data_IF_582778925813
#
_entry.id   IF_582778925813
#
_cell.length_a   1.000
_cell.length_b   1.000
_cell.length_c   1.000
_cell.angle_alpha   90.00
_cell.angle_beta   90.00
_cell.angle_gamma   90.00
#
_symmetry.space_group_name_H-M   'P 1'
#
loop_
_entity.id
_entity.type
_entity.pdbx_description
1 polymer ?
#
# COMPACT_ATOMS: atom_id res chain seq x y z
N UNK A 1 -59.12 41.20 -0.39
CA UNK A 1 -57.86 42.44 -0.51
C UNK A 1 -56.92 42.56 0.63
N UNK A 2 -55.75 42.32 0.21
CA UNK A 2 -55.01 43.00 -0.42
C UNK A 2 -54.12 41.90 -1.52
N UNK A 3 -53.82 42.37 -3.04
CA UNK A 3 -53.20 41.61 -3.90
C UNK A 3 -51.62 42.32 -2.83
N UNK A 4 -51.13 40.95 -3.87
CA UNK A 4 -49.26 40.95 -4.35
C UNK A 4 -49.13 39.96 -5.40
N UNK A 5 -49.56 39.92 -6.29
CA UNK A 5 -48.43 39.95 -7.82
C UNK A 5 -47.12 38.83 -7.07
N UNK A 6 -47.75 37.93 -8.55
CA UNK A 6 -46.77 37.01 -9.52
C UNK A 6 -45.30 37.57 -9.51
N UNK A 7 -44.39 36.71 -8.43
CA UNK A 7 -43.55 36.04 -9.42
C UNK A 7 -43.07 35.59 -7.71
N UNK A 8 -42.92 34.04 -7.98
CA UNK A 8 -42.37 32.78 -7.57
C UNK A 8 -43.16 31.87 -6.84
N UNK A 9 -43.55 31.40 -8.14
CA UNK A 9 -43.86 29.82 -8.71
C UNK A 9 -41.94 29.18 -9.11
N UNK A 10 -42.51 27.59 -8.40
CA UNK A 10 -40.88 26.94 -9.07
C UNK A 10 -39.90 26.97 -8.91
N UNK A 11 -39.22 26.30 -7.87
CA UNK A 11 -38.41 24.99 -7.98
C UNK A 11 -38.04 25.08 -6.42
N UNK A 12 -38.08 23.93 -5.79
CA UNK A 12 -37.62 23.34 -4.65
C UNK A 12 -37.25 22.44 -4.77
N UNK A 13 -36.15 22.27 -6.09
CA UNK A 13 -35.08 21.18 -6.10
C UNK A 13 -33.75 22.14 -6.63
N UNK A 14 -32.54 22.11 -5.93
CA UNK A 14 -31.65 22.50 -6.46
C UNK A 14 -30.34 22.42 -5.41
N UNK A 15 -30.15 21.29 -5.39
CA UNK A 15 -28.18 21.61 -5.58
C UNK A 15 -27.45 22.52 -4.39
N UNK A 16 -27.08 21.96 -3.03
CA UNK A 16 -26.54 22.50 -2.51
C UNK A 16 -25.40 21.92 -2.82
N UNK A 17 -24.45 22.34 -4.04
CA UNK A 17 -23.85 22.21 -4.67
C UNK A 17 -22.85 23.66 -3.90
N UNK A 18 -22.47 23.96 -3.04
CA UNK A 18 -21.53 25.01 -2.21
C UNK A 18 -19.93 25.04 -2.31
N UNK A 19 -20.07 25.67 -3.51
CA UNK A 19 -18.78 25.59 -4.16
C UNK A 19 -17.26 26.31 -2.75
N UNK A 20 -16.64 25.39 -2.50
CA UNK A 20 -15.47 26.09 -1.86
C UNK A 20 -14.20 26.24 -3.11
N UNK A 21 -14.97 28.01 -2.76
CA UNK A 21 -14.13 29.30 -3.26
C UNK A 21 -13.55 29.62 -2.24
N UNK A 22 -12.33 29.00 -1.94
CA UNK A 22 -11.02 29.57 -1.47
C UNK A 22 -9.36 28.67 -1.31
N UNK A 23 -9.09 29.12 -2.88
CA UNK A 23 -7.50 28.32 -3.92
C UNK A 23 -7.29 27.27 -3.19
N UNK A 24 -8.38 26.22 -2.69
CA UNK A 24 -7.71 24.68 -2.60
C UNK A 24 -7.52 23.86 -4.11
N UNK A 25 -6.08 23.13 -3.95
CA UNK A 25 -6.16 22.15 -5.00
C UNK A 25 -6.94 21.19 -5.46
N UNK A 26 -7.28 21.59 -6.96
CA UNK A 26 -8.19 20.41 -7.54
C UNK A 26 -7.66 18.98 -7.89
N UNK A 27 -6.68 18.77 -7.31
CA UNK A 27 -6.10 17.25 -7.90
C UNK A 27 -5.91 16.10 -7.08
N UNK A 28 -7.48 15.87 -6.15
CA UNK A 28 -7.44 15.13 -5.20
C UNK A 28 -9.04 14.90 -5.41
N UNK A 29 -9.41 13.52 -5.90
CA UNK A 29 -10.58 12.91 -6.27
C UNK A 29 -10.53 11.92 -5.12
N UNK A 30 -11.62 12.04 -4.20
CA UNK A 30 -12.56 10.86 -3.09
C UNK A 30 -12.95 9.84 -3.89
N UNK A 31 -12.48 8.51 -4.15
CA UNK A 31 -13.26 7.71 -4.43
C UNK A 31 -14.94 7.46 -3.81
N UNK A 32 -15.86 7.35 -4.90
CA UNK A 32 -16.99 7.20 -4.52
C UNK A 32 -17.30 5.45 -3.43
N UNK A 33 -18.01 5.47 -2.57
CA UNK A 33 -18.35 4.65 -1.66
C UNK A 33 -18.91 3.63 -2.48
N UNK A 34 -18.96 2.35 -2.71
CA UNK A 34 -19.70 1.46 -3.18
C UNK A 34 -19.07 0.22 -3.56
N UNK A 35 -20.02 -0.94 -3.54
CA UNK A 35 -19.58 -2.24 -4.10
C UNK A 35 -18.49 -2.01 -5.26
N UNK A 36 -17.53 -2.89 -6.04
CA UNK A 36 -16.37 -2.81 -6.50
C UNK A 36 -16.72 -4.18 -7.78
N UNK A 37 -16.62 -3.49 -9.01
CA UNK A 37 -16.86 -5.00 -9.76
C UNK A 37 -15.06 -5.20 -9.52
N UNK A 38 -14.33 -6.50 -9.09
CA UNK A 38 -13.30 -6.94 -8.86
C UNK A 38 -12.82 -7.54 -10.16
N UNK A 39 -11.74 -7.34 -10.71
CA UNK A 39 -11.43 -7.78 -11.95
C UNK A 39 -10.58 -8.68 -11.73
N UNK A 40 -11.06 -9.88 -12.76
CA UNK A 40 -9.76 -11.12 -12.78
C UNK A 40 -8.67 -10.93 -13.81
N UNK A 41 -7.89 -11.23 -13.34
CA UNK A 41 -6.39 -11.31 -14.36
C UNK A 41 -5.91 -13.09 -14.14
N UNK A 42 -5.30 -13.28 -15.44
CA UNK A 42 -4.62 -14.65 -15.59
C UNK A 42 -3.06 -14.67 -15.33
N UNK A 43 -2.57 -13.35 -14.94
CA UNK A 43 -0.57 -13.59 -14.27
C UNK A 43 -0.93 -12.65 -13.72
N UNK A 44 0.06 -12.85 -12.39
CA UNK A 44 0.64 -11.77 -11.71
C UNK A 44 2.20 -12.07 -11.75
N UNK A 45 3.16 -10.88 -11.83
CA UNK A 45 4.47 -11.24 -11.62
C UNK A 45 4.79 -10.15 -10.90
N UNK A 46 5.77 -10.73 -9.75
CA UNK A 46 5.96 -9.04 -9.11
C UNK A 46 7.68 -9.21 -8.84
N UNK A 47 8.25 -7.68 -8.90
CA UNK A 47 9.38 -7.66 -8.70
C UNK A 47 9.80 -6.84 -7.68
N UNK A 48 10.24 -7.94 -6.05
CA UNK A 48 10.80 -7.08 -5.01
C UNK A 48 12.40 -6.00 -5.76
N UNK A 49 12.08 -4.45 -5.39
CA UNK A 49 12.38 -3.70 -5.73
C UNK A 49 13.46 -3.14 -4.64
N UNK A 50 12.81 -3.14 -3.35
CA UNK A 50 13.44 -2.55 -2.46
C UNK A 50 12.60 -3.83 -1.07
N UNK A 51 13.93 -4.24 -0.27
CA UNK A 51 13.52 -4.84 0.80
C UNK A 51 15.18 -5.05 1.49
N UNK A 52 14.44 -5.90 3.01
CA UNK A 52 15.81 -5.55 4.05
C UNK A 52 16.66 -5.98 3.99
N UNK A 53 16.69 -7.47 2.92
CA UNK A 53 18.13 -7.87 2.64
C UNK A 53 18.15 -8.76 0.81
N UNK A 54 19.72 -8.77 1.01
CA UNK A 54 19.82 -9.35 -0.10
C UNK A 54 20.92 -10.47 0.17
N UNK A 55 20.09 -11.98 -0.93
CA UNK A 55 20.73 -12.96 -0.97
C UNK A 55 21.07 -13.47 -1.84
N UNK A 56 22.83 -13.92 -2.52
CA UNK A 56 23.08 -14.37 -3.47
C UNK A 56 23.05 -15.69 -3.31
N UNK A 57 23.30 -16.18 -2.26
CA UNK A 57 22.71 -17.64 -2.45
C UNK A 57 21.36 -18.21 -2.40
N UNK A 58 20.40 -17.23 -2.81
CA UNK A 58 18.87 -17.69 -2.72
C UNK A 58 18.59 -17.99 -4.12
N UNK A 59 18.16 -19.57 -3.97
CA UNK A 59 17.60 -20.57 -4.51
C UNK A 59 16.31 -20.46 -4.99
N UNK A 60 15.90 -20.88 -6.22
CA UNK A 60 13.92 -20.77 -6.77
C UNK A 60 13.62 -21.69 -5.91
N UNK A 61 12.42 -21.10 -5.29
CA UNK A 61 11.32 -21.94 -4.56
C UNK A 61 9.85 -22.04 -4.77
N UNK A 62 9.26 -23.35 -4.65
CA UNK A 62 7.69 -23.22 -5.33
C UNK A 62 7.08 -23.61 -4.18
N UNK A 63 5.97 -23.17 -4.40
CA UNK A 63 4.63 -23.77 -3.52
C UNK A 63 3.33 -23.49 -4.00
N UNK A 64 2.22 -24.33 -4.18
CA UNK A 64 0.82 -23.59 -4.62
C UNK A 64 0.61 -23.20 -5.65
N UNK A 65 1.77 -23.21 -7.02
CA UNK A 65 1.82 -22.78 -7.88
C UNK A 65 2.20 -21.46 -8.24
N UNK A 66 3.06 -20.62 -7.71
CA UNK A 66 3.61 -19.50 -7.28
C UNK A 66 5.03 -19.89 -7.13
N UNK A 67 6.12 -19.10 -8.12
CA UNK A 67 7.66 -19.58 -7.84
C UNK A 67 8.09 -18.07 -7.51
N UNK A 68 9.16 -18.13 -6.58
CA UNK A 68 9.88 -17.27 -6.51
C UNK A 68 11.30 -17.46 -7.01
N UNK A 69 12.04 -16.62 -7.73
CA UNK A 69 13.52 -16.66 -9.19
C UNK A 69 14.40 -15.45 -8.60
N UNK A 70 15.70 -15.90 -7.99
CA UNK A 70 16.92 -14.74 -7.85
C UNK A 70 16.65 -13.60 -8.96
N UNK A 71 16.57 -12.05 -8.67
CA UNK A 71 16.87 -11.27 -9.59
C UNK A 71 18.46 -10.87 -8.80
N UNK A 72 19.52 -11.14 -10.24
CA UNK A 72 20.56 -10.43 -10.29
C UNK A 72 20.81 -9.13 -10.81
N UNK A 73 21.94 -8.32 -10.47
CA UNK A 73 22.12 -6.98 -11.11
C UNK A 73 22.91 -7.88 -12.70
N UNK A 74 22.62 -7.07 -13.58
CA UNK A 74 22.68 -6.60 -14.82
C UNK A 74 24.44 -6.16 -14.77
N UNK A 75 24.68 -5.79 -13.99
CA UNK A 75 26.24 -5.55 -13.67
C UNK A 75 27.10 -6.61 -12.67
N UNK A 76 27.80 -7.47 -13.04
CA UNK A 76 28.41 -8.12 -12.28
C UNK A 76 29.17 -7.45 -10.64
N UNK A 77 29.49 -6.24 -11.00
CA UNK A 77 30.88 -5.58 -10.11
C UNK A 77 29.49 -5.12 -9.21
N UNK A 78 28.66 -4.61 -9.71
CA UNK A 78 27.52 -4.13 -8.58
C UNK A 78 26.37 -4.58 -7.91
N UNK A 79 25.98 -4.89 -6.59
CA UNK A 79 25.07 -5.55 -5.86
C UNK A 79 24.17 -5.07 -5.96
N UNK A 80 23.09 -5.81 -5.89
CA UNK A 80 21.64 -5.07 -5.61
C UNK A 80 21.92 -4.61 -4.09
N UNK A 81 20.85 -3.05 -4.01
CA UNK A 81 21.13 -2.71 -2.43
C UNK A 81 19.88 -2.93 -1.84
N UNK A 82 20.52 -2.80 -0.20
CA UNK A 82 19.23 -3.56 0.53
C UNK A 82 18.91 -2.56 1.65
N UNK A 83 17.87 -2.38 1.92
CA UNK A 83 17.26 -0.85 3.47
C UNK A 83 16.11 -1.36 3.79
N UNK A 84 15.85 -0.69 4.69
CA UNK A 84 15.06 -1.23 5.88
C UNK A 84 14.14 -0.40 5.01
N UNK A 85 12.83 -0.81 4.18
CA UNK A 85 11.20 -0.25 3.39
C UNK A 85 11.01 -1.34 2.80
N UNK A 86 10.40 -1.27 1.86
CA UNK A 86 9.54 -1.82 0.71
C UNK A 86 9.25 -1.26 -0.88
N UNK A 87 9.59 -1.35 -1.55
CA UNK A 87 9.00 -1.20 -3.30
C UNK A 87 8.78 -2.74 -3.81
N UNK A 88 7.57 -2.70 -4.58
CA UNK A 88 7.22 -3.86 -5.66
C UNK A 88 6.88 -3.04 -6.91
N UNK A 89 7.31 -3.76 -7.97
CA UNK A 89 6.82 -4.05 -9.04
C UNK A 89 6.10 -4.73 -9.48
N UNK A 90 4.61 -4.49 -9.71
CA UNK A 90 3.74 -5.36 -9.91
C UNK A 90 3.08 -4.96 -11.49
N UNK A 91 3.30 -6.77 -12.02
CA UNK A 91 3.05 -6.75 -13.02
C UNK A 91 1.32 -7.60 -13.87
N UNK A 92 0.66 -7.60 -13.30
CA UNK A 92 -0.72 -8.06 -13.46
C UNK A 92 -0.80 -7.77 -15.26
N UNK A 93 -1.61 -9.32 -15.41
CA UNK A 93 -1.83 -9.61 -17.30
C UNK A 93 -2.81 -10.30 -17.66
N UNK A 94 -4.31 -9.74 -18.26
CA UNK A 94 -5.48 -9.81 -18.45
C UNK A 94 -5.59 -10.02 -19.64
N UNK A 95 -5.68 -11.62 -20.40
CA UNK A 95 -5.95 -11.48 -21.91
C UNK A 95 -4.14 -11.10 -22.77
N UNK A 96 -4.23 -10.30 -23.29
CA UNK A 96 -3.22 -9.35 -24.18
C UNK A 96 -2.76 -8.13 -23.51
N UNK A 97 -3.54 -7.55 -22.56
CA UNK A 97 -3.54 -6.05 -21.63
C UNK A 97 -2.36 -6.69 -20.57
N UNK A 98 -1.57 -5.79 -20.31
CA UNK A 98 -0.52 -6.20 -19.34
C UNK A 98 -0.36 -4.45 -18.63
N UNK A 99 -0.83 -4.21 -17.74
CA UNK A 99 -0.19 -2.90 -16.97
C UNK A 99 1.14 -3.52 -16.28
N UNK A 100 1.55 -1.84 -15.59
CA UNK A 100 2.59 -2.18 -14.64
C UNK A 100 2.83 -1.09 -13.92
N UNK A 101 2.54 -1.56 -12.24
CA UNK A 101 2.26 -0.45 -10.99
C UNK A 101 3.72 -0.65 -10.32
N UNK A 102 3.76 0.49 -9.99
CA UNK A 102 4.95 0.67 -8.30
C UNK A 102 3.99 0.94 -7.11
N UNK A 103 4.30 -0.10 -6.37
CA UNK A 103 3.99 0.20 -4.79
C UNK A 103 4.93 -0.04 -3.70
N UNK A 104 4.60 1.07 -3.22
CA UNK A 104 5.70 1.69 -2.46
C UNK A 104 7.33 2.16 -2.71
N UNK A 105 7.65 2.78 -1.96
CA UNK A 105 8.80 3.37 -2.57
C UNK A 105 10.35 3.05 -2.14
N UNK A 106 10.32 2.35 -1.07
CA UNK A 106 11.55 2.23 -0.02
C UNK A 106 11.84 3.64 1.01
N UNK A 107 13.01 3.48 1.24
CA UNK A 107 13.57 4.63 2.26
C UNK A 107 14.57 5.82 1.45
N UNK A 108 14.80 5.32 0.59
CA UNK A 108 15.89 6.21 -0.29
C UNK A 108 15.62 6.18 -2.08
N UNK A 109 16.01 7.45 -2.17
CA UNK A 109 15.75 7.80 -4.02
C UNK A 109 16.95 6.77 -4.12
N UNK A 110 17.72 6.90 -3.84
CA UNK A 110 19.29 5.71 -4.69
C UNK A 110 18.96 4.44 -4.18
N UNK A 111 18.33 4.12 -3.49
CA UNK A 111 17.67 2.34 -3.81
C UNK A 111 17.14 1.84 -4.83
N UNK A 112 16.41 2.44 -4.50
CA UNK A 112 14.76 2.30 -5.70
C UNK A 112 15.57 2.53 -7.50
N UNK A 113 16.22 3.77 -7.48
CA UNK A 113 16.40 3.96 -8.76
C UNK A 113 17.60 3.01 -9.07
N UNK A 114 18.21 2.56 -8.50
CA UNK A 114 19.80 2.35 -8.68
C UNK A 114 19.31 0.58 -8.87
N UNK A 115 18.28 -0.03 -7.83
CA UNK A 115 17.95 -1.47 -8.23
C UNK A 115 17.13 -1.55 -9.43
N UNK A 116 16.18 -0.48 -9.94
CA UNK A 116 15.72 -0.58 -11.00
C UNK A 116 16.89 -0.85 -12.50
N UNK A 117 17.66 0.23 -12.15
CA UNK A 117 18.68 0.06 -13.18
C UNK A 117 19.49 -1.08 -13.56
N UNK A 118 19.99 -1.47 -12.34
CA UNK A 118 20.42 -2.64 -12.20
C UNK A 118 19.65 -3.90 -13.02
N UNK A 119 18.29 -4.05 -12.12
CA UNK A 119 17.34 -5.15 -12.31
C UNK A 119 17.02 -4.78 -14.02
N UNK A 120 17.40 -4.20 -14.84
CA UNK A 120 16.79 -3.15 -16.00
C UNK A 120 15.31 -3.35 -15.96
N UNK A 121 14.72 -2.24 -15.02
CA UNK A 121 13.58 -2.25 -15.11
C UNK A 121 13.45 -0.83 -15.83
N UNK A 122 12.35 -1.35 -16.66
CA UNK A 122 11.81 -0.18 -17.74
C UNK A 122 11.06 0.74 -17.14
N UNK A 123 11.10 1.97 -16.54
CA UNK A 123 10.21 3.30 -16.25
C UNK A 123 9.33 3.54 -16.88
N UNK A 124 9.14 3.63 -18.14
CA UNK A 124 8.58 3.82 -19.05
C UNK A 124 7.30 2.95 -18.66
N UNK A 125 7.31 2.18 -18.54
CA UNK A 125 5.75 0.91 -18.54
C UNK A 125 5.19 1.32 -17.34
N UNK A 126 5.70 2.01 -16.34
CA UNK A 126 4.96 2.41 -14.70
C UNK A 126 3.71 2.72 -15.14
N UNK A 127 2.50 2.61 -15.12
CA UNK A 127 1.46 3.53 -15.81
C UNK A 127 0.37 3.60 -13.96
N UNK A 128 1.03 3.07 -13.03
CA UNK A 128 0.28 3.38 -11.87
C UNK A 128 1.35 3.64 -10.62
N UNK A 129 0.99 4.47 -9.67
CA UNK A 129 1.49 4.66 -8.85
C UNK A 129 0.80 3.79 -7.49
N UNK A 130 1.25 3.32 -6.08
CA UNK A 130 0.30 3.00 -5.09
C UNK A 130 0.79 3.40 -3.63
N UNK A 131 0.58 3.83 -2.88
CA UNK A 131 1.02 3.89 -1.63
C UNK A 131 0.42 3.31 -0.66
N UNK A 132 1.00 2.70 0.01
CA UNK A 132 -0.01 1.58 1.36
C UNK A 132 0.08 2.67 2.46
N UNK A 133 0.75 3.32 2.94
CA UNK A 133 1.02 4.03 4.00
C UNK A 133 1.62 5.28 3.86
N UNK A 134 1.63 5.87 5.30
CA UNK A 134 2.48 6.93 5.75
C UNK A 134 3.74 6.71 6.39
N UNK A 135 4.25 6.19 6.40
CA UNK A 135 5.42 5.55 7.05
C UNK A 135 6.66 6.12 5.78
N UNK A 136 7.88 6.86 6.49
CA UNK A 136 9.05 7.06 5.54
C UNK A 136 9.83 6.12 4.70
N UNK A 137 9.89 4.58 5.39
CA UNK A 137 10.53 3.22 4.54
C UNK A 137 9.38 3.38 3.49
N UNK A 138 8.55 3.81 3.27
CA UNK A 138 7.35 3.50 2.40
C UNK A 138 7.31 4.28 1.00
N UNK A 139 7.67 5.59 1.78
CA UNK A 139 7.46 6.54 0.43
C UNK A 139 8.49 7.36 0.16
N UNK A 140 10.04 7.62 0.99
CA UNK A 140 11.17 8.09 1.21
C UNK A 140 11.79 8.15 0.04
N UNK A 141 11.31 7.37 -0.83
CA UNK A 141 12.28 7.26 -2.32
C UNK A 141 11.28 7.67 -3.42
N UNK A 142 9.66 8.23 -3.10
CA UNK A 142 9.01 8.95 -4.25
C UNK A 142 9.54 10.10 -4.96
N UNK A 143 9.50 10.81 -4.35
CA UNK A 143 10.23 12.30 -4.98
C UNK A 143 11.76 11.85 -5.90
N UNK A 144 12.36 11.29 -5.48
CA UNK A 144 13.60 11.14 -6.24
C UNK A 144 13.00 10.18 -6.87
N UNK A 145 12.67 9.33 -7.09
CA UNK A 145 12.06 8.60 -8.14
C UNK A 145 10.98 9.23 -9.48
N UNK A 146 9.88 10.63 -8.80
CA UNK A 146 9.55 11.07 -9.70
C UNK A 146 10.47 12.26 -10.74
N UNK A 147 11.48 12.23 -9.49
CA UNK A 147 12.20 13.83 -10.07
C UNK A 147 13.08 13.03 -11.63
N UNK A 148 13.18 11.71 -11.17
CA UNK A 148 14.29 11.03 -12.04
C UNK A 148 13.42 10.85 -13.21
N UNK A 149 12.43 10.03 -13.31
CA UNK A 149 11.59 9.32 -14.25
C UNK A 149 10.13 10.31 -14.86
N UNK A 150 9.91 11.31 -14.20
CA UNK A 150 8.75 11.60 -14.69
C UNK A 150 8.42 11.68 -16.53
N UNK A 151 9.40 12.44 -17.03
CA UNK A 151 9.39 12.45 -18.27
C UNK A 151 8.85 11.60 -19.36
N UNK A 152 9.32 10.17 -18.20
CA UNK A 152 9.14 8.67 -18.96
C UNK A 152 7.97 8.42 -18.57
N UNK A 153 7.39 8.22 -17.53
CA UNK A 153 5.86 8.33 -17.18
C UNK A 153 4.92 8.97 -17.97
N UNK A 154 3.47 8.17 -18.18
CA UNK A 154 2.13 9.12 -18.25
C UNK A 154 2.01 10.20 -17.88
N UNK A 155 1.26 10.91 -19.34
CA UNK A 155 1.57 12.54 -18.53
C UNK A 155 0.18 12.73 -17.72
N UNK A 156 -0.25 11.53 -17.68
CA UNK A 156 -2.07 11.18 -16.86
C UNK A 156 -1.65 10.35 -15.21
N UNK A 157 -0.52 10.40 -14.60
CA UNK A 157 0.06 9.64 -13.72
C UNK A 157 -0.88 9.42 -12.60
N UNK A 158 -1.72 8.44 -12.31
CA UNK A 158 -2.18 8.57 -10.89
C UNK A 158 -1.55 7.44 -10.22
N UNK A 159 -1.49 8.16 -8.29
CA UNK A 159 -1.18 7.59 -7.55
C UNK A 159 -2.54 7.53 -6.67
N UNK A 160 -2.65 6.08 -6.20
CA UNK A 160 -3.25 5.36 -5.40
C UNK A 160 -2.74 5.61 -4.02
N UNK A 161 -3.30 6.14 -2.89
CA UNK A 161 -3.38 6.12 -1.09
C UNK A 161 -4.53 5.82 -0.61
N UNK A 162 -4.09 5.16 0.42
CA UNK A 162 -5.23 4.82 1.08
C UNK A 162 -6.34 6.10 1.60
N UNK A 163 -5.89 7.06 2.74
CA UNK A 163 -6.46 8.24 3.17
C UNK A 163 -5.89 9.53 3.21
N UNK A 164 -6.00 10.43 3.37
CA UNK A 164 -5.77 12.17 4.11
C UNK A 164 -4.69 11.83 5.14
N UNK A 165 -4.32 10.25 5.75
CA UNK A 165 -3.53 10.62 6.88
C UNK A 165 -2.16 9.72 6.59
N UNK A 166 -2.40 9.19 5.19
CA UNK A 166 -0.77 8.96 4.50
C UNK A 166 -0.40 10.27 4.26
N UNK A 167 -0.78 11.27 4.49
CA UNK A 167 -0.02 12.64 4.06
C UNK A 167 0.39 13.39 5.60
N UNK A 168 -0.27 12.85 6.91
CA UNK A 168 0.16 13.57 8.09
C UNK A 168 1.37 13.25 8.56
N UNK A 169 2.01 14.78 9.09
CA UNK A 169 3.33 14.55 9.63
C UNK A 169 3.40 13.04 10.89
N UNK A 170 4.52 12.69 10.91
CA UNK A 170 4.72 11.94 11.44
C UNK A 170 6.40 11.59 12.63
N UNK A 171 5.87 10.83 13.89
CA UNK A 171 7.36 10.79 14.90
C UNK A 171 7.70 9.56 14.91
N UNK A 172 9.38 8.51 14.68
CA UNK A 172 9.26 7.58 15.83
C UNK A 172 9.70 8.23 17.04
N UNK A 173 9.60 7.22 17.65
CA UNK A 173 9.72 7.11 19.08
C UNK A 173 11.43 6.45 19.81
N UNK A 174 12.23 7.48 20.19
CA UNK A 174 13.30 7.25 20.18
C UNK A 174 13.54 7.59 21.62
N UNK A 175 14.38 6.69 22.17
CA UNK A 175 14.83 6.55 23.88
C UNK A 175 13.24 6.19 24.58
N UNK A 176 13.53 7.22 25.52
CA UNK A 176 12.51 7.05 26.97
C UNK A 176 11.47 8.12 26.87
N UNK A 177 10.82 8.54 25.89
CA UNK A 177 9.55 9.84 25.97
C UNK A 177 10.10 10.90 24.82
N UNK A 178 11.50 10.85 23.81
CA UNK A 178 11.73 11.46 22.77
C UNK A 178 11.27 10.83 21.63
N UNK A 179 10.42 12.22 21.07
CA UNK A 179 10.25 11.60 19.40
C UNK A 179 10.91 12.42 18.65
N UNK A 180 11.69 11.41 17.18
CA UNK A 180 12.35 12.11 16.31
C UNK A 180 11.38 12.25 15.02
N UNK A 181 11.66 13.09 14.11
CA UNK A 181 10.78 13.51 13.24
C UNK A 181 10.94 12.12 12.19
N UNK A 182 9.72 11.78 11.40
CA UNK A 182 9.94 10.27 11.03
C UNK A 182 9.06 10.58 9.51
N UNK A 183 8.82 12.29 8.59
CA UNK A 183 8.25 12.72 8.05
C UNK A 183 7.11 13.02 7.61
N UNK A 184 6.75 13.77 6.69
CA UNK A 184 5.34 14.07 5.87
C UNK A 184 5.82 14.20 4.80
N UNK A 185 4.65 13.44 3.78
CA UNK A 185 4.97 13.32 2.35
C UNK A 185 3.78 14.35 2.27
N UNK A 186 4.29 16.09 1.48
CA UNK A 186 3.39 16.86 1.27
C UNK A 186 2.79 16.56 -0.32
N UNK A 187 1.84 16.76 -0.31
CA UNK A 187 0.78 16.52 -1.25
C UNK A 187 1.17 18.12 -2.30
N UNK A 188 1.58 18.91 -2.28
CA UNK A 188 1.91 19.73 -2.79
C UNK A 188 3.52 19.71 -3.75
N UNK A 189 3.83 18.86 -3.04
CA UNK A 189 5.58 18.31 -3.76
C UNK A 189 4.92 17.10 -5.20
N UNK A 190 4.31 16.76 -5.07
CA UNK A 190 3.48 15.53 -5.49
C UNK A 190 2.51 16.23 -6.50
N UNK A 191 1.86 17.10 -6.49
CA UNK A 191 1.11 18.33 -7.52
C UNK A 191 1.81 18.83 -8.65
N UNK A 192 3.03 19.41 -8.30
CA UNK A 192 3.94 19.83 -8.82
C UNK A 192 4.94 18.91 -9.98
N UNK A 193 5.08 17.83 -9.57
CA UNK A 193 5.16 16.36 -10.60
C UNK A 193 4.04 16.47 -11.62
N UNK A 194 2.45 17.01 -11.71
CA UNK A 194 1.29 16.42 -12.19
C UNK A 194 1.16 15.16 -12.05
N UNK A 195 1.33 14.76 -11.16
CA UNK A 195 0.52 13.52 -10.30
C UNK A 195 -0.86 13.54 -9.78
N UNK A 196 -1.81 13.05 -10.27
CA UNK A 196 -3.58 12.73 -9.98
C UNK A 196 -2.67 11.95 -8.18
N UNK A 197 -3.65 12.51 -7.48
CA UNK A 197 -4.00 11.76 -6.74
C UNK A 197 -5.38 10.96 -6.02
N UNK A 198 -5.61 10.05 -6.24
CA UNK A 198 -6.96 8.89 -5.56
C UNK A 198 -6.56 8.28 -4.31
N UNK A 199 -8.02 9.24 -3.14
CA UNK A 199 -8.09 8.34 -1.79
C UNK A 199 -9.14 7.13 -2.36
N UNK A 200 -8.10 6.47 -1.42
CA UNK A 200 -8.85 4.88 -1.47
C UNK A 200 -9.44 4.41 0.01
N UNK A 201 -10.16 5.25 0.65
CA UNK A 201 -11.03 5.16 2.09
C UNK A 201 -12.17 4.04 2.00
N UNK A 202 -12.73 4.45 0.55
CA UNK A 202 -13.58 3.10 0.31
C UNK A 202 -12.51 2.10 -0.63
N UNK A 203 -12.82 0.85 -1.10
CA UNK A 203 -12.45 0.09 -2.30
C UNK A 203 -12.34 0.32 -3.59
N UNK A 204 -11.47 0.31 -4.13
CA UNK A 204 -11.23 1.17 -5.66
C UNK A 204 -10.77 0.30 -6.72
N UNK A 205 -11.23 0.14 -7.81
CA UNK A 205 -10.63 -0.89 -8.43
C UNK A 205 -9.11 0.27 -9.34
N UNK A 206 -7.86 -0.35 -8.92
CA UNK A 206 -6.70 -0.18 -9.47
C UNK A 206 -6.68 -0.54 -11.49
N UNK A 207 -6.16 0.52 -12.20
CA UNK A 207 -5.91 0.09 -13.38
C UNK A 207 -6.52 -1.34 -13.83
N UNK A 208 -7.47 -1.11 -13.80
CA UNK A 208 -8.71 -2.22 -14.67
C UNK A 208 -8.25 -3.63 -13.95
N UNK A 209 -7.08 -4.18 -13.13
CA UNK A 209 -6.37 -5.24 -12.95
C UNK A 209 -6.27 -5.95 -11.42
N UNK A 210 -6.35 -4.60 -10.56
CA UNK A 210 -6.46 -4.61 -8.83
C UNK A 210 -7.50 -3.97 -8.68
N UNK A 211 -7.35 -4.00 -7.32
CA UNK A 211 -8.51 -3.64 -6.54
C UNK A 211 -7.80 -3.09 -4.80
N UNK A 212 -8.34 -2.15 -3.97
CA UNK A 212 -7.65 -1.68 -2.62
C UNK A 212 -9.01 -2.43 -1.97
N UNK A 213 -8.45 -2.50 -0.55
CA UNK A 213 -9.66 -2.92 0.31
C UNK A 213 -10.14 -1.67 1.20
N UNK A 214 -10.39 -0.69 0.92
CA UNK A 214 -10.12 0.33 1.50
C UNK A 214 -10.24 0.77 2.82
N UNK A 215 -10.52 1.71 3.95
CA UNK A 215 -10.38 1.40 5.33
C UNK A 215 -10.87 -0.32 5.87
N UNK A 216 -9.50 -1.05 6.23
CA UNK A 216 -9.78 -2.16 6.92
C UNK A 216 -10.55 -2.06 8.25
N UNK A 217 -11.36 -2.72 8.47
CA UNK A 217 -11.92 -3.05 9.73
C UNK A 217 -11.01 -4.14 10.46
N UNK A 218 -10.83 -3.82 12.15
CA UNK A 218 -10.58 -4.73 12.79
C UNK A 218 -11.22 -5.26 13.85
N UNK A 219 -10.95 -6.59 13.23
CA UNK A 219 -12.33 -7.65 14.09
C UNK A 219 -11.40 -9.31 14.48
N UNK A 220 -10.17 -9.11 13.52
CA UNK A 220 -9.52 -10.11 14.68
C UNK A 220 -8.41 -9.91 16.02
N UNK A 221 -7.42 -10.66 16.05
CA UNK A 221 -6.99 -10.99 17.84
C UNK A 221 -5.77 -9.65 17.25
N UNK A 222 -5.60 -9.44 16.05
CA UNK A 222 -4.70 -8.21 15.84
C UNK A 222 -4.50 -7.10 16.28
N UNK A 223 -3.54 -6.38 16.91
CA UNK A 223 -3.37 -4.96 17.55
C UNK A 223 -2.19 -4.38 16.87
N UNK A 224 -2.53 -2.99 16.84
CA UNK A 224 -1.17 -1.93 16.17
C UNK A 224 -0.13 -2.23 17.74
N UNK A 225 1.10 -1.79 16.66
CA UNK A 225 2.21 -2.70 17.37
C UNK A 225 2.63 -1.61 17.56
N UNK A 226 2.83 -0.85 18.93
CA UNK A 226 3.15 0.62 19.66
C UNK A 226 5.07 0.91 18.20
N UNK A 227 5.06 1.75 17.40
CA UNK A 227 6.31 2.01 16.29
C UNK A 227 6.20 3.24 16.00
N UNK A 228 4.93 4.03 15.60
CA UNK A 228 5.44 5.85 15.33
C UNK A 228 3.59 6.76 15.95
N UNK A 229 4.43 8.10 16.11
CA UNK A 229 3.03 8.77 16.79
C UNK A 229 2.61 9.65 15.42
N UNK A 230 1.23 10.21 15.45
CA UNK A 230 0.98 10.91 14.02
C UNK A 230 0.87 12.29 14.98
N UNK A 231 0.28 13.47 14.03
CA UNK A 231 -0.17 14.51 14.25
C UNK A 231 -0.90 15.07 13.12
N UNK A 232 -1.98 15.36 13.88
CA UNK A 232 -3.18 15.47 12.39
C UNK A 232 -3.16 17.27 12.66
N UNK A 233 -2.56 17.57 11.82
CA UNK A 233 -2.56 18.86 11.75
C UNK A 233 -2.12 19.51 10.28
N UNK A 234 -2.91 20.77 9.96
CA UNK A 234 -2.39 21.27 8.85
C UNK A 234 -0.94 22.14 9.19
N UNK A 235 0.04 22.37 8.85
CA UNK A 235 1.22 23.39 9.25
C UNK A 235 1.42 24.19 7.78
N UNK A 236 0.94 25.30 7.88
CA UNK A 236 2.22 26.10 6.38
C UNK A 236 1.30 25.50 5.12
N UNK A 237 0.02 25.24 5.10
CA UNK A 237 -0.34 23.96 4.09
C UNK A 237 0.02 22.63 3.32
N UNK A 238 0.56 22.53 4.00
CA UNK A 238 0.85 20.61 4.18
C UNK A 238 0.95 19.96 5.99
N UNK A 239 0.62 19.08 5.02
CA UNK A 239 0.08 17.89 6.11
C UNK A 239 -1.43 17.36 6.06
N UNK A 240 -1.68 16.64 6.95
CA UNK A 240 -3.21 16.12 6.93
C UNK A 240 -4.43 17.22 7.33
N UNK A 241 -5.69 17.60 6.40
CA UNK A 241 -6.46 18.63 6.70
C UNK A 241 -7.58 16.69 7.46
N UNK A 242 -7.78 17.03 8.89
CA UNK A 242 -8.32 16.08 8.71
C UNK A 242 -9.90 16.48 9.80
N UNK A 243 -10.57 17.48 9.53
CA UNK A 243 -11.60 18.29 10.10
C UNK A 243 -12.79 17.38 10.02
N UNK A 244 -13.02 16.53 9.77
CA UNK A 244 -14.38 14.78 9.49
C UNK A 244 -14.02 13.91 10.24
N UNK A 245 -13.18 13.32 10.89
CA UNK A 245 -13.24 11.97 11.01
C UNK A 245 -12.48 11.93 12.30
N UNK A 246 -12.22 12.35 13.13
CA UNK A 246 -11.75 11.92 14.63
C UNK A 246 -12.09 12.78 15.52
N UNK A 247 -12.26 12.93 16.53
CA UNK A 247 -13.11 14.01 17.85
C UNK A 247 -12.05 14.86 17.86
N UNK A 248 -12.62 16.00 18.09
CA UNK A 248 -11.84 17.43 17.87
C UNK A 248 -10.72 17.69 19.03
N UNK A 249 -10.82 16.55 19.84
CA UNK A 249 -9.47 16.67 21.17
C UNK A 249 -8.24 16.15 20.44
N UNK A 250 -8.47 15.44 19.15
CA UNK A 250 -6.82 15.44 18.80
C UNK A 250 -6.44 16.05 17.88
N UNK A 251 -6.89 17.19 17.50
CA UNK A 251 -6.33 17.96 16.16
C UNK A 251 -5.06 18.35 17.08
N UNK A 252 -4.28 18.99 16.21
CA UNK A 252 -2.53 19.60 16.86
C UNK A 252 -2.05 18.71 18.00
N UNK A 253 -2.79 17.67 18.42
CA UNK A 253 -1.90 16.45 19.18
C UNK A 253 -1.35 15.86 17.82
N UNK A 254 0.05 15.60 19.70
CA UNK A 254 0.97 14.18 18.91
C UNK A 254 0.44 12.85 19.31
N UNK A 255 -0.16 11.80 18.79
CA UNK A 255 -1.02 10.59 19.46
C UNK A 255 -0.33 9.30 19.30
N UNK A 256 -0.34 8.07 19.49
CA UNK A 256 -0.17 6.92 18.77
C UNK A 256 -0.68 6.67 17.76
N UNK A 257 0.34 6.76 16.51
CA UNK A 257 -0.37 6.26 14.99
C UNK A 257 -1.26 5.04 14.73
N UNK A 258 -2.63 4.99 14.84
CA UNK A 258 -3.37 4.32 14.56
C UNK A 258 -3.59 3.72 12.99
N UNK A 259 -3.01 4.40 12.34
CA UNK A 259 -2.65 3.40 10.57
C UNK A 259 -4.09 3.83 10.01
N UNK A 260 -5.05 4.14 10.10
CA UNK A 260 -6.50 4.32 9.93
C UNK A 260 -7.04 4.02 8.51
N UNK A 261 -6.08 4.86 7.57
CA UNK A 261 -6.39 4.55 6.07
C UNK A 261 -5.28 3.24 5.86
N UNK A 262 -4.67 2.84 5.93
CA UNK A 262 -3.90 1.54 5.93
C UNK A 262 -4.70 0.55 4.89
N UNK A 263 -4.39 0.47 3.59
CA UNK A 263 -4.93 -0.47 2.72
C UNK A 263 -3.66 -1.47 2.35
N UNK A 264 -4.95 -2.99 1.89
CA UNK A 264 -3.66 -3.85 0.97
C UNK A 264 -4.58 -3.70 -0.27
N UNK A 265 -3.78 -3.99 -1.62
CA UNK A 265 -3.32 -4.13 -3.06
C UNK A 265 -3.88 -5.41 -2.51
N UNK A 266 -4.30 -5.80 -3.61
CA UNK A 266 -5.50 -7.17 -4.17
C UNK A 266 -5.42 -7.09 -5.25
N UNK A 267 -5.23 -8.47 -5.98
CA UNK A 267 -5.73 -9.06 -7.11
C UNK A 267 -6.56 -10.39 -7.03
N UNK A 268 -7.24 -10.88 -7.68
CA UNK A 268 -8.05 -11.88 -8.05
C UNK A 268 -7.62 -13.06 -9.46
N UNK A 269 -7.08 -13.50 -8.66
CA UNK A 269 -6.29 -14.80 -9.59
C UNK A 269 -7.02 -15.87 -10.05
N UNK A 270 -7.65 -16.18 -11.66
CA UNK A 270 -8.58 -16.99 -12.22
C UNK A 270 -8.20 -18.16 -11.65
N UNK A 271 -8.90 -18.99 -11.62
CA UNK A 271 -9.18 -20.12 -10.68
C UNK A 271 -8.37 -20.61 -9.47
N UNK A 272 -8.20 -19.33 -8.84
CA UNK A 272 -7.21 -19.42 -7.82
C UNK A 272 -7.41 -18.89 -6.74
N UNK A 273 -8.38 -17.44 -6.96
CA UNK A 273 -8.73 -16.50 -5.77
C UNK A 273 -7.27 -15.58 -5.74
N UNK A 274 -7.79 -15.06 -4.13
CA UNK A 274 -7.07 -13.65 -3.83
C UNK A 274 -5.91 -13.81 -3.68
N UNK A 275 -4.90 -12.64 -4.00
CA UNK A 275 -3.54 -12.39 -3.90
C UNK A 275 -3.59 -10.84 -2.99
N UNK A 276 -3.15 -11.08 -1.95
CA UNK A 276 -3.17 -10.05 -0.53
C UNK A 276 -1.55 -9.43 -0.64
N UNK A 277 -1.31 -8.43 -1.36
CA UNK A 277 -0.37 -7.37 -0.93
C UNK A 277 -0.25 -6.31 0.50
N UNK A 278 0.02 -6.89 1.54
CA UNK A 278 -0.20 -5.91 2.83
C UNK A 278 1.47 -5.51 2.70
N UNK A 279 1.39 -3.96 2.49
CA UNK A 279 2.71 -3.91 2.72
C UNK A 279 3.32 -3.32 4.12
N UNK A 280 2.78 -3.44 5.18
CA UNK A 280 3.43 -3.66 6.55
C UNK A 280 2.50 -3.74 7.29
N UNK A 281 1.09 -3.78 6.93
CA UNK A 281 -0.20 -4.30 8.01
C UNK A 281 -0.28 -4.08 9.27
N UNK A 282 0.24 -2.97 9.55
CA UNK A 282 -0.13 -2.32 11.02
C UNK A 282 -1.62 -2.43 11.61
N UNK A 283 -2.34 -2.54 10.57
CA UNK A 283 -4.01 -2.98 11.36
C UNK A 283 -4.61 -4.18 11.50
N UNK A 284 -3.27 -5.31 10.63
CA UNK A 284 -3.77 -6.67 11.15
C UNK A 284 -3.47 -6.90 9.69
N UNK A 285 -2.84 -8.18 9.54
CA UNK A 285 -2.52 -9.03 7.88
C UNK A 285 -3.77 -10.19 8.07
N UNK A 286 -4.38 -10.32 9.08
CA UNK A 286 -5.98 -11.43 9.00
C UNK A 286 -6.74 -10.24 9.22
N UNK A 287 -6.90 -9.26 9.68
CA UNK A 287 -7.86 -7.99 9.06
C UNK A 287 -7.97 -7.87 7.33
N UNK A 288 -6.69 -7.68 6.80
CA UNK A 288 -6.59 -7.28 5.43
C UNK A 288 -7.02 -8.02 4.50
N UNK A 289 -7.05 -9.62 4.97
CA UNK A 289 -7.14 -10.43 4.42
C UNK A 289 -8.77 -10.72 4.58
N UNK A 290 -9.25 -10.42 5.40
CA UNK A 290 -10.67 -10.92 5.40
C UNK A 290 -11.76 -9.59 4.89
N UNK A 291 -10.78 -8.08 4.97
CA UNK A 291 -11.45 -6.94 4.24
C UNK A 291 -11.38 -7.68 2.86
N UNK A 292 -10.65 -7.85 2.54
CA UNK A 292 -10.60 -8.23 0.79
C UNK A 292 -11.10 -9.37 0.42
N UNK A 293 -11.40 -10.37 1.37
CA UNK A 293 -12.31 -10.99 0.99
C UNK A 293 -13.85 -10.50 1.02
N UNK A 294 -14.07 -9.81 1.77
CA UNK A 294 -15.79 -8.92 2.14
C UNK A 294 -16.24 -8.00 0.89
N UNK A 295 -15.08 -7.58 0.43
CA UNK A 295 -14.59 -6.50 -0.75
C UNK A 295 -15.12 -7.05 -2.04
N UNK A 296 -14.11 -8.30 -2.19
CA UNK A 296 -14.44 -9.13 -3.55
C UNK A 296 -15.83 -10.25 -4.16
N UNK A 297 -16.53 -10.62 -2.31
CA UNK A 297 -17.22 -11.54 -2.49
C UNK A 297 -16.09 -12.77 -2.74
N UNK A 298 -15.07 -12.82 -2.87
CA UNK A 298 -13.81 -13.80 -2.69
C UNK A 298 -13.56 -15.07 -1.83
N UNK A 299 -14.26 -15.96 -1.17
CA UNK A 299 -13.68 -16.60 -0.34
C UNK A 299 -12.21 -17.41 -0.55
N UNK A 300 -12.25 -17.84 -1.63
CA UNK A 300 -10.97 -18.39 -1.38
C UNK A 300 -9.33 -17.13 -1.48
N UNK A 301 -8.48 -17.40 -0.77
CA UNK A 301 -7.12 -17.02 -0.66
C UNK A 301 -5.77 -17.70 -1.13
N UNK A 302 -5.57 -17.46 -2.30
CA UNK A 302 -4.57 -17.85 -3.18
C UNK A 302 -2.81 -17.75 -2.29
N UNK A 303 -2.47 -16.21 -2.50
CA UNK A 303 -1.44 -15.59 -1.30
C UNK A 303 -1.96 -14.81 -0.69
N UNK A 304 -0.85 -14.78 0.72
CA UNK A 304 -0.80 -13.50 1.40
C UNK A 304 0.75 -12.77 1.51
N UNK A 305 1.25 -11.70 0.98
CA UNK A 305 2.79 -11.50 0.69
C UNK A 305 2.65 -10.08 1.44
N UNK A 306 3.75 -9.81 1.36
CA UNK A 306 4.96 -8.45 1.87
C UNK A 306 4.91 -8.21 3.10
N UNK A 307 4.84 -7.30 4.25
CA UNK A 307 5.01 -6.82 5.46
C UNK A 307 3.55 -6.96 6.40
N UNK A 308 3.91 -7.62 7.16
CA UNK A 308 2.93 -7.83 8.27
C UNK A 308 2.98 -6.95 9.37
N UNK A 309 3.95 -6.67 9.62
CA UNK A 309 4.20 -5.35 10.96
C UNK A 309 4.55 -6.75 11.88
N UNK A 310 5.11 -8.12 12.00
CA UNK A 310 5.07 -8.92 13.10
C UNK A 310 6.83 -9.01 13.89
N UNK A 311 7.10 -8.31 12.68
CA UNK A 311 8.73 -8.14 13.39
C UNK A 311 9.09 -8.13 15.01
N UNK A 312 8.48 -7.17 15.66
CA UNK A 312 8.74 -6.39 17.44
C UNK A 312 7.40 -7.57 17.73
N UNK A 313 6.96 -8.46 17.23
CA UNK A 313 6.03 -9.17 18.13
C UNK A 313 6.04 -10.36 18.82
N UNK A 314 6.23 -10.50 20.42
CA UNK A 314 6.14 -11.27 21.43
C UNK A 314 5.57 -12.86 20.82
N UNK A 315 6.74 -13.64 21.03
CA UNK A 315 6.18 -14.95 20.75
C UNK A 315 5.00 -15.83 20.32
N UNK A 316 4.71 -15.86 21.67
CA UNK A 316 3.00 -15.79 21.81
C UNK A 316 2.07 -15.37 21.69
N UNK A 317 2.19 -13.96 21.20
CA UNK A 317 1.42 -13.28 20.35
C UNK A 317 1.37 -13.62 18.41
N UNK A 318 3.00 -13.83 18.31
CA UNK A 318 2.98 -14.12 16.77
C UNK A 318 2.16 -15.78 16.49
N UNK A 319 2.64 -16.70 17.42
CA UNK A 319 2.01 -18.04 17.32
C UNK A 319 0.50 -18.02 17.02
N UNK A 320 0.01 -17.05 17.94
CA UNK A 320 -1.73 -16.40 17.71
C UNK A 320 -1.96 -16.40 16.32
N UNK A 321 -1.14 -14.84 16.21
CA UNK A 321 -1.20 -14.77 14.56
C UNK A 321 -0.87 -15.32 13.34
N UNK A 322 -0.18 -16.09 13.67
CA UNK A 322 0.41 -17.43 12.26
C UNK A 322 -1.07 -18.17 12.84
N UNK A 323 -1.47 -18.53 13.59
CA UNK A 323 -2.41 -20.08 13.65
C UNK A 323 -3.79 -18.92 13.29
N UNK A 324 -3.98 -18.08 13.45
CA UNK A 324 -5.23 -17.24 12.61
C UNK A 324 -4.54 -16.92 10.81
N UNK A 325 -4.06 -16.70 10.35
CA UNK A 325 -3.66 -16.95 8.95
C UNK A 325 -3.86 -18.28 8.50
N UNK A 326 -3.47 -19.44 9.43
CA UNK A 326 -3.63 -20.59 9.00
C UNK A 326 -4.94 -20.56 8.76
N UNK A 327 -6.02 -20.58 9.54
CA UNK A 327 -7.16 -20.44 9.47
C UNK A 327 -8.28 -19.68 7.89
N UNK A 328 -7.37 -19.20 7.77
CA UNK A 328 -7.49 -18.31 6.27
C UNK A 328 -7.46 -18.99 5.49
N UNK A 329 -6.66 -20.05 5.28
CA UNK A 329 -6.20 -21.54 4.31
C UNK A 329 -5.65 -21.25 3.20
N UNK A 330 -4.48 -19.77 3.10
CA UNK A 330 -3.81 -19.26 1.89
C UNK A 330 -3.44 -20.58 1.26
N UNK A 331 -2.88 -20.62 -0.31
CA UNK A 331 -2.39 -21.62 -0.63
C UNK A 331 -0.53 -21.33 -0.79
N UNK A 332 -0.36 -20.09 0.12
CA UNK A 332 1.14 -19.40 -0.24
C UNK A 332 0.86 -18.13 0.53
N UNK A 333 2.46 -18.24 1.65
CA UNK A 333 2.47 -17.14 2.37
C UNK A 333 3.74 -16.68 1.90
N UNK A 334 4.15 -15.46 1.72
CA UNK A 334 5.43 -14.82 1.13
C UNK A 334 5.69 -13.29 2.46
N UNK A 335 6.10 -13.83 3.12
CA UNK A 335 6.85 -12.27 4.12
C UNK A 335 7.80 -11.91 3.80
N UNK A 336 7.72 -10.61 4.05
CA UNK A 336 8.47 -9.90 3.44
C UNK A 336 9.41 -8.66 5.10
N UNK A 337 10.06 -7.78 4.33
CA UNK A 337 10.03 -6.39 5.41
C UNK A 337 10.07 -6.37 6.86
N UNK A 338 8.73 -5.19 7.18
CA UNK A 338 8.56 -5.93 8.55
C UNK A 338 8.07 -6.83 9.42
N UNK A 339 7.93 -8.04 8.25
CA UNK A 339 7.18 -9.33 9.03
C UNK A 339 8.57 -9.80 10.00
N UNK A 340 9.55 -9.85 9.28
CA UNK A 340 10.70 -10.13 10.64
C UNK A 340 10.96 -11.45 10.69
N UNK A 341 12.02 -12.11 10.80
CA UNK A 341 12.77 -13.26 10.71
C UNK A 341 12.05 -14.32 12.01
N UNK A 342 11.90 -13.96 12.62
CA UNK A 342 11.10 -14.79 13.91
C UNK A 342 9.37 -15.19 12.92
N UNK A 343 8.93 -14.68 12.22
CA UNK A 343 7.58 -14.73 11.97
C UNK A 343 7.65 -16.01 10.56
N UNK A 344 8.49 -15.33 9.75
CA UNK A 344 8.96 -16.34 8.64
C UNK A 344 9.05 -17.89 9.14
N UNK A 345 10.01 -17.93 10.36
CA UNK A 345 10.11 -19.54 11.06
C UNK A 345 8.99 -20.05 11.55
N UNK A 346 8.11 -18.90 12.59
CA UNK A 346 7.10 -19.34 13.16
C UNK A 346 5.92 -20.18 12.01
N UNK A 347 5.94 -19.26 10.71
CA UNK A 347 4.75 -19.94 9.85
C UNK A 347 5.24 -20.72 9.54
N UNK A 348 6.88 -20.82 9.05
CA UNK A 348 7.33 -21.97 8.12
C UNK A 348 6.65 -23.40 9.23
N UNK A 349 6.91 -23.33 10.53
CA UNK A 349 6.06 -24.20 11.51
C UNK A 349 5.11 -24.67 11.52
N UNK A 350 4.25 -23.97 11.67
CA UNK A 350 3.07 -24.04 11.27
C UNK A 350 2.49 -24.63 10.47
N UNK A 351 2.69 -24.00 9.08
CA UNK A 351 2.14 -23.96 7.60
C UNK A 351 3.49 -24.50 6.84
N UNK A 352 4.34 -25.56 6.61
CA UNK A 352 5.22 -26.26 6.38
C UNK A 352 4.69 -26.33 4.76
N UNK A 353 5.47 -26.56 3.92
CA UNK A 353 5.33 -26.29 2.28
C UNK A 353 4.73 -24.97 1.80
N UNK A 354 4.01 -24.17 2.71
CA UNK A 354 3.19 -23.25 1.84
C UNK A 354 3.98 -21.85 2.19
N UNK A 355 5.13 -22.10 2.86
CA UNK A 355 5.82 -20.75 3.04
C UNK A 355 7.38 -20.30 1.90
N UNK A 356 7.03 -19.44 1.04
CA UNK A 356 8.42 -18.56 0.12
C UNK A 356 8.72 -17.99 1.03
N UNK A 357 10.16 -17.63 0.65
CA UNK A 357 10.59 -16.27 0.78
C UNK A 357 11.03 -15.66 -0.22
N UNK A 358 11.73 -14.58 0.19
CA UNK A 358 12.25 -12.93 -0.94
C UNK A 358 13.37 -12.50 -0.40
N UNK A 359 14.12 -12.15 -1.38
CA UNK A 359 15.50 -11.13 -1.27
C UNK A 359 15.01 -10.18 -2.25
N UNK A 360 15.75 -8.83 -1.98
CA UNK A 360 15.92 -7.62 -3.17
C UNK A 360 16.59 -8.46 -4.66
N UNK A 361 15.68 -7.98 -5.43
CA UNK A 361 15.61 -8.32 -6.59
C UNK A 361 14.51 -9.53 -7.08
N UNK A 362 13.74 -10.51 -6.25
CA UNK A 362 13.53 -11.86 -6.41
C UNK A 362 12.24 -10.87 -7.12
N UNK A 363 12.20 -12.30 -8.09
CA UNK A 363 10.43 -12.42 -9.29
C UNK A 363 10.00 -13.69 -8.78
N UNK A 364 8.58 -13.22 -8.06
CA UNK A 364 7.13 -13.53 -7.87
C UNK A 364 6.79 -13.75 -9.03
N UNK A 365 6.12 -15.24 -9.30
CA UNK A 365 5.23 -15.45 -10.33
C UNK A 365 4.12 -16.07 -10.28
N UNK A 366 2.63 -15.65 -10.40
CA UNK A 366 1.41 -16.63 -10.50
C UNK A 366 1.22 -16.44 -11.57
N UNK A 367 0.36 -17.57 -11.70
CA UNK A 367 -0.81 -18.11 -12.76
C UNK A 367 0.09 -18.55 -13.86
N UNK A 368 1.49 -19.93 -13.54
CA UNK A 368 1.97 -20.47 -14.34
C UNK A 368 1.41 -21.62 -15.18
#
# INVERSE_FOLDING_TARGET
MPDFNRREALKMSASFALAAAAGGFSCIEMAKAGPIEVPTIDKLSVRVLVDSATDIFFKPQAAGGVKTEPGRSADTTRPLHSEWGLALLLEPQRGDEKRTFLLDFGWTPETINGNMDLLKVDASKIDTLIMSHGHFDHWGGLLGFLAKHRNDLPADLTMYAGGEDNFCQRYARVGQGELSDYGMLDRRDIAKQNVKVVLCESPVVIGGQAFTTGKIKRNSIEKVLPNSMVEFKLKDGAGCNWSHYLPAEMEGKIVPDEHIHEHATCFNLKDKGLIVISSCGHVGIVNSVRQAMEVSGVDKVHAIMGGFHLGPAPADYLTQVVSEIGKLNPDVLIPMHCSGLNFTQEAQRQMPGKVLTTTTGTRITFGI
#
